data_IF_099229224437
#
_entry.id   IF_099229224437
#
_cell.length_a   1.000
_cell.length_b   1.000
_cell.length_c   1.000
_cell.angle_alpha   90.00
_cell.angle_beta   90.00
_cell.angle_gamma   90.00
#
_symmetry.space_group_name_H-M   'P 1'
#
loop_
_entity.id
_entity.type
_entity.pdbx_description
1 polymer ?
#
# COMPACT_ATOMS: atom_id res chain seq x y z
N UNK A 1 4.91 27.45 -13.00
CA UNK A 1 3.80 27.36 -12.76
C UNK A 1 3.18 27.49 -11.33
N UNK A 2 1.89 27.68 -10.83
CA UNK A 2 1.24 28.67 -9.83
C UNK A 2 0.42 27.26 -9.39
N UNK A 3 1.46 27.22 -7.72
CA UNK A 3 1.23 26.08 -7.11
C UNK A 3 -0.60 26.24 -6.46
N UNK A 4 -1.04 27.85 -5.96
CA UNK A 4 -2.29 28.69 -5.49
C UNK A 4 -3.30 28.04 -6.58
N UNK A 5 -3.17 28.30 -7.83
CA UNK A 5 -4.29 28.25 -9.00
C UNK A 5 -4.40 26.49 -8.68
N UNK A 6 -3.18 25.66 -9.05
CA UNK A 6 -4.02 24.24 -9.06
C UNK A 6 -4.34 23.68 -7.73
N UNK A 7 -3.73 24.22 -6.53
CA UNK A 7 -4.69 23.88 -5.13
C UNK A 7 -6.15 24.44 -5.48
N UNK A 8 -5.93 25.33 -5.93
CA UNK A 8 -7.52 25.91 -5.82
C UNK A 8 -8.40 24.64 -6.72
N UNK A 9 -8.36 25.09 -7.87
CA UNK A 9 -8.67 24.15 -8.90
C UNK A 9 -8.90 22.51 -8.52
N UNK A 10 -7.95 21.97 -7.70
CA UNK A 10 -8.33 20.53 -6.92
C UNK A 10 -9.34 20.80 -5.90
N UNK A 11 -9.23 21.79 -5.35
CA UNK A 11 -10.55 21.85 -3.97
C UNK A 11 -11.17 21.85 -4.99
N UNK A 12 -11.74 22.83 -5.35
CA UNK A 12 -13.13 22.94 -6.05
C UNK A 12 -13.44 21.48 -7.03
N UNK A 13 -12.70 20.61 -7.17
CA UNK A 13 -13.01 19.38 -7.92
C UNK A 13 -13.03 18.66 -6.62
N UNK A 14 -12.38 18.62 -5.70
CA UNK A 14 -12.63 17.59 -4.83
C UNK A 14 -13.79 18.11 -3.72
N UNK A 15 -14.51 19.32 -4.08
CA UNK A 15 -15.67 19.62 -3.74
C UNK A 15 -17.07 19.28 -4.19
N UNK A 16 -17.03 18.80 -5.21
CA UNK A 16 -18.02 18.46 -6.19
C UNK A 16 -18.43 17.08 -5.97
N UNK A 17 -20.10 17.57 -5.31
CA UNK A 17 -20.94 16.64 -5.17
C UNK A 17 -21.28 15.50 -6.17
N UNK A 18 -20.89 14.25 -5.27
CA UNK A 18 -21.11 12.71 -6.27
C UNK A 18 -22.22 12.58 -6.62
N UNK A 19 -22.39 12.55 -8.16
CA UNK A 19 -23.74 12.32 -8.70
C UNK A 19 -24.20 11.09 -8.48
N UNK A 20 -25.52 10.93 -7.58
CA UNK A 20 -25.76 9.54 -6.62
C UNK A 20 -26.55 8.45 -8.66
N UNK A 21 -26.30 8.91 -9.67
CA UNK A 21 -26.75 7.94 -10.47
C UNK A 21 -26.51 8.36 -12.26
N UNK A 22 -25.15 8.70 -12.60
CA UNK A 22 -24.40 9.25 -14.12
C UNK A 22 -23.79 8.24 -13.97
N UNK A 23 -22.91 8.10 -15.38
CA UNK A 23 -22.48 7.38 -15.51
C UNK A 23 -20.95 7.10 -14.91
N UNK A 24 -20.84 5.94 -14.82
CA UNK A 24 -19.05 6.13 -14.45
C UNK A 24 -18.38 6.26 -15.29
N UNK A 25 -18.34 7.56 -15.21
CA UNK A 25 -17.51 8.08 -16.38
C UNK A 25 -16.57 8.87 -16.05
N UNK A 26 -15.41 8.37 -16.54
CA UNK A 26 -13.80 9.51 -16.36
C UNK A 26 -13.76 11.43 -16.26
N UNK A 27 -13.41 11.37 -15.48
CA UNK A 27 -13.42 13.20 -15.63
C UNK A 27 -12.07 13.59 -15.99
N UNK A 28 -11.65 14.40 -16.85
CA UNK A 28 -10.15 14.41 -16.94
C UNK A 28 -9.94 15.94 -17.12
N UNK A 29 -9.91 16.77 -15.84
CA UNK A 29 -9.16 18.17 -15.81
C UNK A 29 -7.66 18.17 -16.39
N UNK A 30 -7.49 19.10 -17.34
CA UNK A 30 -6.04 19.59 -17.92
C UNK A 30 -6.00 21.21 -16.39
N UNK A 31 -4.95 20.84 -15.83
CA UNK A 31 -4.77 21.79 -14.94
C UNK A 31 -3.84 22.57 -15.56
N UNK A 32 -4.58 23.56 -16.26
CA UNK A 32 -3.94 24.92 -17.07
C UNK A 32 -2.60 25.38 -16.79
N UNK A 33 -1.77 24.46 -17.15
CA UNK A 33 -0.09 25.50 -17.16
C UNK A 33 -0.54 26.74 -17.57
N UNK A 34 0.01 27.80 -17.10
CA UNK A 34 0.27 29.35 -17.70
C UNK A 34 1.28 29.05 -18.71
N UNK A 35 1.52 27.93 -18.97
CA UNK A 35 2.44 27.89 -20.41
C UNK A 35 2.57 26.28 -20.06
N UNK A 36 2.57 25.67 -21.71
CA UNK A 36 3.17 24.08 -21.89
C UNK A 36 4.53 24.35 -21.25
N UNK A 37 5.35 23.74 -20.16
CA UNK A 37 6.85 23.73 -19.99
C UNK A 37 7.38 22.11 -20.91
N UNK A 38 8.31 22.50 -22.02
CA UNK A 38 8.95 21.66 -22.35
C UNK A 38 10.05 20.87 -21.46
N UNK A 39 9.96 21.52 -20.12
CA UNK A 39 11.10 20.75 -19.24
C UNK A 39 10.20 20.14 -18.15
N UNK A 40 10.29 18.21 -18.32
CA UNK A 40 9.98 17.58 -17.45
C UNK A 40 10.18 17.17 -16.08
N UNK A 41 11.18 17.57 -15.90
CA UNK A 41 11.96 17.33 -14.63
C UNK A 41 11.43 19.04 -13.74
N UNK A 42 11.16 20.01 -13.82
CA UNK A 42 10.43 21.04 -13.28
C UNK A 42 8.90 20.55 -13.00
N UNK A 43 8.37 20.06 -13.96
CA UNK A 43 7.07 19.75 -14.28
C UNK A 43 6.82 18.40 -12.64
N UNK A 44 7.58 17.26 -12.61
CA UNK A 44 7.63 16.92 -11.71
C UNK A 44 7.95 17.11 -10.34
N UNK A 45 8.84 18.37 -10.25
CA UNK A 45 9.32 18.99 -8.66
C UNK A 45 7.90 19.73 -8.44
N UNK A 46 7.12 20.40 -9.26
CA UNK A 46 5.61 20.89 -9.26
C UNK A 46 5.25 20.10 -8.57
N UNK A 47 5.00 19.01 -9.23
CA UNK A 47 3.89 17.58 -8.66
C UNK A 47 4.06 17.24 -7.19
N UNK A 48 5.64 16.84 -7.08
CA UNK A 48 5.85 16.72 -5.88
C UNK A 48 5.72 17.78 -4.49
N UNK A 49 5.25 18.88 -5.07
CA UNK A 49 5.24 20.01 -4.20
C UNK A 49 3.56 19.69 -3.98
N UNK A 50 2.74 19.76 -5.28
CA UNK A 50 1.56 19.14 -4.80
C UNK A 50 0.69 18.27 -4.11
N UNK A 51 1.80 16.69 -4.98
CA UNK A 51 1.78 16.01 -3.88
C UNK A 51 1.98 16.23 -1.89
N UNK A 52 3.05 16.53 -1.65
CA UNK A 52 3.09 17.55 -0.67
C UNK A 52 2.38 17.87 0.36
N UNK A 53 1.72 18.51 -0.29
CA UNK A 53 0.38 19.24 0.24
C UNK A 53 -0.78 18.60 0.70
N UNK A 54 -0.97 17.98 -0.56
CA UNK A 54 -2.12 17.16 -0.16
C UNK A 54 -2.27 15.72 0.62
N UNK A 55 -0.47 15.31 0.70
CA UNK A 55 -0.56 14.18 1.73
C UNK A 55 -1.09 14.52 3.28
N UNK A 56 -0.95 16.13 3.36
CA UNK A 56 -1.32 16.66 4.92
C UNK A 56 -2.51 16.88 5.16
N UNK A 57 -3.07 16.49 3.80
CA UNK A 57 -4.75 17.14 3.76
C UNK A 57 -5.66 15.87 3.75
N UNK A 58 -5.72 14.83 3.02
CA UNK A 58 -6.04 13.81 2.48
C UNK A 58 -5.58 12.36 2.18
N UNK A 59 -4.31 12.37 3.35
CA UNK A 59 -3.08 11.12 3.28
C UNK A 59 -2.17 11.00 2.05
N UNK A 60 -1.39 10.35 2.04
CA UNK A 60 -0.96 9.75 1.28
C UNK A 60 -1.26 9.22 -0.09
N UNK A 61 -0.48 9.71 -1.13
CA UNK A 61 -0.69 9.03 -2.22
C UNK A 61 -0.23 7.64 -2.47
N UNK A 62 -0.81 6.75 -3.62
CA UNK A 62 -0.07 5.65 -3.98
C UNK A 62 0.18 6.02 -5.66
N UNK A 63 1.23 5.32 -6.18
CA UNK A 63 1.59 6.02 -7.58
C UNK A 63 1.19 4.77 -8.43
N UNK A 64 0.25 5.04 -9.22
CA UNK A 64 -0.50 4.34 -9.88
C UNK A 64 0.90 4.09 -11.64
N UNK A 65 1.25 5.09 -12.32
CA UNK A 65 2.32 4.88 -13.00
C UNK A 65 3.21 5.69 -12.88
N UNK A 66 4.40 5.38 -13.37
CA UNK A 66 5.84 6.05 -13.26
C UNK A 66 6.81 5.22 -14.20
N UNK A 67 7.56 5.81 -14.88
CA UNK A 67 8.75 5.47 -15.58
C UNK A 67 8.35 4.75 -16.60
N UNK A 68 7.33 4.53 -16.75
CA UNK A 68 6.90 3.78 -18.21
C UNK A 68 6.00 2.16 -17.69
N UNK A 69 6.00 1.98 -16.25
CA UNK A 69 5.22 1.20 -15.77
C UNK A 69 3.93 1.96 -14.88
N UNK A 70 2.90 0.52 -15.38
CA UNK A 70 1.51 0.71 -14.84
C UNK A 70 1.17 -0.01 -14.19
N UNK A 71 0.90 -0.18 -13.57
CA UNK A 71 0.34 -0.73 -12.10
C UNK A 71 -0.87 -1.41 -12.72
N UNK A 72 -0.78 -3.29 -13.12
CA UNK A 72 -1.12 -4.21 -13.70
C UNK A 72 -3.08 -3.95 -13.88
N UNK A 73 -3.52 -3.46 -12.13
CA UNK A 73 -5.06 -3.46 -11.68
C UNK A 73 -5.47 -2.09 -12.39
N UNK A 74 -4.61 -1.24 -12.57
CA UNK A 74 -5.16 -0.16 -13.55
C UNK A 74 -5.00 -0.19 -15.11
N UNK A 75 -4.48 -0.94 -15.51
CA UNK A 75 -3.78 -1.23 -17.06
C UNK A 75 -5.14 -0.57 -17.95
N UNK A 76 -6.27 -1.33 -17.72
CA UNK A 76 -7.57 -0.81 -18.27
C UNK A 76 -8.06 0.49 -18.10
N UNK A 77 -7.71 1.10 -17.09
CA UNK A 77 -8.17 2.34 -16.62
C UNK A 77 -7.15 3.60 -17.05
N UNK A 78 -6.19 3.33 -17.08
CA UNK A 78 -4.93 3.76 -17.97
C UNK A 78 -5.41 4.13 -19.57
N UNK A 79 -5.50 3.04 -20.32
CA UNK A 79 -6.41 3.14 -21.51
C UNK A 79 -7.37 4.32 -21.94
N UNK A 80 -8.73 3.90 -21.13
CA UNK A 80 -9.43 5.05 -20.67
C UNK A 80 -9.17 5.97 -20.55
N UNK A 81 -8.46 6.46 -19.86
CA UNK A 81 -7.72 7.50 -19.25
C UNK A 81 -6.92 8.37 -21.09
N UNK A 82 -5.78 7.90 -21.42
CA UNK A 82 -5.59 8.25 -22.32
C UNK A 82 -6.70 8.64 -23.79
N UNK A 83 -7.11 7.35 -24.21
CA UNK A 83 -8.64 7.80 -25.01
C UNK A 83 -9.20 8.69 -24.19
N UNK A 84 -9.86 9.24 -23.27
CA UNK A 84 -10.34 10.29 -22.90
C UNK A 84 -9.72 11.54 -22.79
N UNK A 85 -8.35 11.42 -22.38
CA UNK A 85 -7.63 12.85 -22.30
C UNK A 85 -7.33 12.93 -23.95
N UNK A 86 -7.36 12.46 -24.82
CA UNK A 86 -6.07 12.31 -26.13
C UNK A 86 -4.63 12.57 -26.04
N UNK A 87 -4.27 12.26 -24.86
CA UNK A 87 -2.56 11.81 -24.55
C UNK A 87 -1.97 11.22 -25.00
N UNK A 88 -1.01 10.70 -25.45
CA UNK A 88 0.16 9.80 -26.21
C UNK A 88 0.42 8.59 -24.84
N UNK A 89 0.93 9.44 -23.98
CA UNK A 89 1.44 8.17 -22.75
C UNK A 89 1.68 9.29 -21.31
N UNK A 90 0.97 8.29 -20.25
CA UNK A 90 1.51 8.54 -18.90
C UNK A 90 2.62 8.45 -18.63
N UNK A 91 3.18 10.06 -18.10
CA UNK A 91 4.73 9.97 -17.56
C UNK A 91 4.96 9.48 -15.81
N UNK A 92 3.64 10.09 -15.10
CA UNK A 92 3.57 9.96 -13.80
C UNK A 92 2.44 9.84 -13.93
N UNK A 93 1.64 8.93 -12.50
CA UNK A 93 0.34 9.24 -12.23
C UNK A 93 -0.01 8.77 -10.49
N UNK A 94 -0.39 9.40 -9.76
CA UNK A 94 -0.49 9.19 -8.30
C UNK A 94 -1.77 9.08 -8.61
N UNK A 95 -2.61 8.44 -7.13
CA UNK A 95 -3.86 8.42 -6.55
C UNK A 95 -4.37 8.64 -5.06
N UNK A 96 -5.70 8.63 -4.77
CA UNK A 96 -6.09 8.49 -3.46
C UNK A 96 -7.54 7.64 -3.60
N UNK A 97 -7.19 7.41 -2.34
CA UNK A 97 -9.07 6.78 -2.01
C UNK A 97 -9.98 7.19 -0.78
N UNK A 98 -10.90 7.89 -1.35
CA UNK A 98 -11.63 8.00 0.27
C UNK A 98 -12.75 7.38 -0.11
N UNK A 99 -12.87 6.78 0.82
CA UNK A 99 -14.01 5.70 0.76
C UNK A 99 -13.92 4.76 -0.01
N UNK A 100 -15.36 3.84 0.21
CA UNK A 100 -15.24 3.31 -1.53
C UNK A 100 -16.08 3.14 -2.52
N UNK A 101 -16.05 4.61 -3.04
CA UNK A 101 -16.61 5.52 -4.11
C UNK A 101 -15.66 5.99 -4.92
N UNK A 102 -14.82 6.72 -3.92
CA UNK A 102 -14.30 7.55 -5.00
C UNK A 102 -12.75 7.57 -4.92
N UNK A 103 -12.45 7.72 -6.54
CA UNK A 103 -10.84 7.65 -6.73
C UNK A 103 -10.83 9.31 -7.19
N UNK A 104 -9.47 9.55 -6.80
CA UNK A 104 -8.63 10.82 -7.14
C UNK A 104 -7.39 10.69 -7.44
N UNK A 105 -6.82 10.85 -8.98
CA UNK A 105 -5.60 11.03 -9.47
C UNK A 105 -4.79 12.04 -9.73
N UNK A 106 -3.96 12.84 -9.81
CA UNK A 106 -2.77 13.56 -10.36
C UNK A 106 -1.63 12.97 -11.20
N UNK A 107 -1.24 13.56 -12.29
CA UNK A 107 -0.17 12.92 -12.61
C UNK A 107 0.39 13.77 -14.02
N UNK A 108 1.39 13.58 -15.24
CA UNK A 108 1.89 14.24 -15.70
C UNK A 108 1.64 13.19 -16.95
N UNK A 109 1.20 13.77 -18.28
CA UNK A 109 0.98 13.10 -19.67
C UNK A 109 1.53 13.29 -20.23
N UNK A 110 1.95 12.76 -21.11
CA UNK A 110 2.55 13.14 -22.60
C UNK A 110 1.70 13.53 -24.02
N UNK A 111 1.34 14.19 -24.45
CA UNK A 111 0.75 14.48 -25.41
C UNK A 111 1.28 14.17 -27.07
N UNK A 112 0.59 13.73 -27.81
CA UNK A 112 1.22 13.47 -29.74
C UNK A 112 2.24 14.09 -29.99
N UNK A 113 2.35 15.60 -29.70
CA UNK A 113 3.51 16.55 -30.01
C UNK A 113 4.70 16.48 -29.13
N UNK A 114 4.52 15.22 -27.63
CA UNK A 114 5.24 15.39 -26.98
C UNK A 114 5.46 16.54 -25.74
N UNK A 115 4.95 17.58 -25.91
CA UNK A 115 4.30 18.49 -24.46
C UNK A 115 4.06 17.97 -23.59
N UNK A 116 4.13 17.86 -22.23
CA UNK A 116 3.69 17.49 -21.12
C UNK A 116 2.79 18.17 -20.29
N UNK A 117 1.75 17.12 -19.44
CA UNK A 117 0.53 18.57 -19.30
C UNK A 117 0.13 17.78 -17.83
N UNK A 118 -0.13 18.38 -16.98
CA UNK A 118 -0.92 18.41 -15.78
C UNK A 118 -2.07 17.92 -15.76
N UNK A 119 -2.51 16.96 -15.55
CA UNK A 119 -4.10 16.66 -15.36
C UNK A 119 -4.66 16.08 -14.18
N UNK A 120 -5.71 16.21 -13.78
CA UNK A 120 -6.35 15.53 -12.50
C UNK A 120 -7.68 14.87 -12.70
N UNK A 121 -7.61 13.56 -12.68
CA UNK A 121 -8.69 12.74 -12.63
C UNK A 121 -9.27 12.27 -11.72
N UNK A 122 -11.10 12.45 -12.20
CA UNK A 122 -11.54 11.72 -10.99
C UNK A 122 -12.58 11.00 -11.22
N UNK A 123 -13.13 10.00 -11.05
CA UNK A 123 -13.74 9.08 -10.81
C UNK A 123 -14.61 8.45 -9.91
N UNK A 124 -16.33 8.84 -9.81
CA UNK A 124 -17.14 8.65 -9.41
C UNK A 124 -17.55 7.43 -9.09
N UNK A 125 -17.92 6.84 -8.16
CA UNK A 125 -18.37 5.34 -7.98
C UNK A 125 -17.39 4.07 -9.04
N UNK A 126 -16.16 4.43 -8.95
CA UNK A 126 -14.82 3.63 -9.25
C UNK A 126 -14.26 3.50 -8.13
N UNK A 127 -14.33 1.67 -8.15
CA UNK A 127 -13.58 0.97 -7.53
C UNK A 127 -12.21 1.66 -7.44
N UNK A 128 -11.38 1.73 -6.85
CA UNK A 128 -10.22 3.09 -7.34
C UNK A 128 -9.26 1.68 -8.02
N UNK A 129 -8.99 0.44 -7.54
CA UNK A 129 -8.20 -0.30 -7.79
C UNK A 129 -8.76 -1.57 -7.61
N UNK A 130 -8.95 -2.75 -8.82
CA UNK A 130 -8.80 -4.08 -8.07
C UNK A 130 -8.12 -4.13 -6.92
N UNK A 131 -8.57 -3.66 -5.51
CA UNK A 131 -7.76 -3.69 -4.94
C UNK A 131 -7.41 -5.29 -4.45
N UNK A 132 -6.47 -5.65 -3.92
CA UNK A 132 -6.82 -6.96 -3.37
C UNK A 132 -8.68 -7.10 -2.69
N UNK A 133 -8.90 -6.38 -2.17
CA UNK A 133 -10.45 -6.25 -2.04
C UNK A 133 -10.93 -6.01 -3.43
N UNK A 134 -11.84 -7.23 -3.53
CA UNK A 134 -13.39 -6.94 -4.84
C UNK A 134 -12.95 -8.29 -6.11
N UNK A 135 -11.55 -8.95 -5.66
CA UNK A 135 -11.78 -10.79 -5.55
C UNK A 135 -11.97 -11.17 -4.13
N UNK A 136 -12.85 -11.96 -3.67
CA UNK A 136 -12.66 -12.56 -2.68
C UNK A 136 -11.76 -13.90 -2.31
N UNK A 137 -10.78 -13.61 -2.65
CA UNK A 137 -9.81 -13.67 -2.81
C UNK A 137 -9.60 -14.61 -0.72
N UNK A 138 -9.77 -15.57 -0.35
CA UNK A 138 -9.22 -16.29 0.48
C UNK A 138 -7.75 -16.01 1.09
N UNK A 139 -7.82 -15.23 2.55
CA UNK A 139 -6.56 -15.55 3.26
C UNK A 139 -5.28 -16.78 2.71
N UNK A 140 -6.00 -17.78 2.21
CA UNK A 140 -5.15 -18.76 1.86
C UNK A 140 -4.45 -18.34 0.11
N UNK A 141 -5.60 -17.72 -0.36
CA UNK A 141 -4.96 -17.77 -1.51
C UNK A 141 -4.11 -16.27 -1.95
N UNK A 142 -4.01 -15.19 -0.83
CA UNK A 142 -3.05 -14.57 -0.64
C UNK A 142 -1.69 -15.23 -0.25
N UNK A 143 -1.76 -16.09 0.75
CA UNK A 143 -0.58 -16.42 1.13
C UNK A 143 -0.20 -17.61 0.04
N UNK A 144 -0.72 -18.16 -0.68
CA UNK A 144 -0.51 -19.06 -2.08
C UNK A 144 0.71 -17.94 -3.31
N UNK A 145 -0.27 -16.85 -3.21
CA UNK A 145 0.74 -15.81 -3.98
C UNK A 145 1.67 -15.40 -3.72
N UNK A 146 1.89 -15.33 -2.07
CA UNK A 146 2.99 -14.95 -1.52
C UNK A 146 4.10 -16.16 -1.52
N UNK A 147 3.78 -16.93 -1.54
CA UNK A 147 4.97 -18.34 -1.76
C UNK A 147 5.32 -18.54 -3.57
N UNK A 148 4.79 -18.04 -4.31
CA UNK A 148 4.46 -18.05 -5.26
C UNK A 148 5.56 -16.84 -5.43
N UNK A 149 5.44 -15.51 -5.47
CA UNK A 149 6.26 -14.16 -5.33
C UNK A 149 7.45 -14.85 -4.82
N UNK A 150 7.44 -15.67 -3.80
CA UNK A 150 9.32 -15.77 -2.84
C UNK A 150 9.82 -17.22 -3.56
N UNK A 151 9.48 -17.76 -4.78
CA UNK A 151 10.01 -18.85 -4.92
C UNK A 151 10.05 -19.99 -4.08
N UNK A 152 9.12 -19.98 -3.16
CA UNK A 152 8.87 -21.29 -1.85
C UNK A 152 8.41 -22.36 -2.10
N UNK A 153 9.39 -23.28 -2.40
CA UNK A 153 9.33 -24.61 -2.77
C UNK A 153 8.18 -25.49 -2.43
N UNK A 154 7.49 -26.05 -3.23
CA UNK A 154 6.27 -27.09 -3.14
C UNK A 154 6.94 -28.12 -1.93
N UNK A 155 6.17 -28.32 -1.05
CA UNK A 155 6.54 -29.25 0.03
C UNK A 155 7.35 -28.70 1.40
N UNK A 156 7.63 -27.38 1.07
CA UNK A 156 8.12 -26.65 2.54
C UNK A 156 6.86 -26.84 3.33
N UNK A 157 7.01 -27.49 4.99
CA UNK A 157 6.81 -27.44 5.60
C UNK A 157 7.44 -27.18 7.18
N UNK A 158 7.26 -26.02 7.57
CA UNK A 158 7.65 -25.35 8.98
C UNK A 158 7.67 -26.34 9.78
N UNK A 159 8.02 -25.86 11.27
CA UNK A 159 7.77 -26.80 12.52
C UNK A 159 6.34 -26.33 13.08
N UNK A 160 5.36 -26.76 13.33
CA UNK A 160 4.41 -27.00 13.89
C UNK A 160 4.23 -25.68 14.93
N UNK A 161 3.09 -25.04 15.09
CA UNK A 161 3.21 -23.96 15.98
C UNK A 161 1.58 -24.37 16.89
N UNK A 162 1.97 -24.86 18.41
CA UNK A 162 1.01 -24.66 19.39
C UNK A 162 -0.13 -23.11 19.47
N UNK A 163 -0.72 -23.10 18.29
CA UNK A 163 -1.56 -21.58 18.41
C UNK A 163 -2.10 -21.33 19.66
N UNK A 164 -2.63 -22.92 20.31
CA UNK A 164 -4.18 -22.53 21.45
C UNK A 164 -3.00 -22.22 22.82
N UNK A 165 -1.56 -22.72 22.87
CA UNK A 165 -0.91 -22.73 23.86
C UNK A 165 -0.13 -21.33 23.57
N UNK A 166 0.10 -20.25 22.62
CA UNK A 166 0.84 -19.40 22.08
C UNK A 166 -0.80 -18.11 22.75
N UNK A 167 -2.04 -18.51 22.12
CA UNK A 167 -3.19 -17.46 22.29
C UNK A 167 -3.06 -17.69 23.93
N UNK A 168 -3.34 -18.72 25.04
CA UNK A 168 -3.16 -18.57 26.23
C UNK A 168 -2.40 -18.21 26.88
N UNK A 169 -0.78 -18.04 25.99
CA UNK A 169 0.05 -17.17 26.96
C UNK A 169 -0.17 -16.09 26.65
N UNK A 170 -0.20 -15.34 25.50
CA UNK A 170 -1.11 -14.03 25.17
C UNK A 170 -2.20 -13.53 25.84
N UNK A 171 -2.80 -14.36 26.40
CA UNK A 171 -4.18 -14.48 26.86
C UNK A 171 -4.88 -13.37 25.97
N UNK A 172 -4.87 -13.60 24.77
CA UNK A 172 -5.11 -13.14 23.34
C UNK A 172 -5.13 -13.76 22.03
N UNK A 173 -6.23 -14.00 21.46
CA UNK A 173 -6.49 -14.53 20.14
C UNK A 173 -5.29 -13.46 19.39
N UNK A 174 -5.42 -14.46 18.10
CA UNK A 174 -4.43 -13.42 17.29
C UNK A 174 -5.15 -13.60 15.75
N UNK A 175 -4.40 -12.89 14.94
CA UNK A 175 -5.50 -12.57 13.64
C UNK A 175 -4.97 -14.23 12.82
N UNK A 176 -5.83 -14.65 12.25
CA UNK A 176 -6.20 -16.10 11.42
C UNK A 176 -5.31 -15.87 10.79
N UNK A 177 -5.32 -14.74 9.69
CA UNK A 177 -4.26 -14.93 8.22
C UNK A 177 -2.61 -14.88 8.99
N UNK A 178 -2.58 -14.07 10.05
CA UNK A 178 -0.28 -14.72 10.78
C UNK A 178 -0.51 -15.62 10.72
N UNK A 179 -1.49 -16.63 11.69
CA UNK A 179 -1.30 -17.86 11.67
C UNK A 179 -0.82 -18.63 10.33
N UNK A 180 -1.41 -18.25 9.30
CA UNK A 180 -1.89 -19.10 8.16
C UNK A 180 -0.47 -18.68 7.50
N UNK A 181 0.06 -17.51 7.68
CA UNK A 181 1.81 -16.83 6.97
C UNK A 181 2.70 -18.20 7.75
N UNK A 182 2.63 -17.94 9.12
CA UNK A 182 3.35 -18.54 10.27
C UNK A 182 3.00 -20.08 9.76
N UNK A 183 2.41 -20.80 9.72
CA UNK A 183 1.82 -22.54 9.35
C UNK A 183 2.53 -22.53 8.00
N UNK A 184 2.66 -21.49 7.20
CA UNK A 184 3.22 -22.08 5.59
C UNK A 184 4.58 -21.54 5.69
N UNK A 185 5.19 -20.16 5.84
CA UNK A 185 6.58 -19.94 5.56
C UNK A 185 6.92 -20.25 6.59
N UNK A 186 6.84 -20.61 8.18
CA UNK A 186 7.49 -20.56 9.20
C UNK A 186 8.32 -19.59 9.86
N UNK A 187 8.90 -20.00 10.77
CA UNK A 187 10.13 -18.79 11.16
C UNK A 187 11.45 -18.34 10.18
N UNK A 188 11.88 -17.15 9.71
CA UNK A 188 12.41 -17.11 8.64
C UNK A 188 12.70 -16.00 8.26
N UNK A 189 13.27 -15.29 7.17
CA UNK A 189 12.66 -13.95 6.97
C UNK A 189 12.66 -13.23 5.29
N UNK A 190 12.08 -12.17 4.97
CA UNK A 190 11.61 -12.30 3.62
C UNK A 190 12.94 -11.52 2.97
N UNK A 191 13.99 -11.89 2.06
CA UNK A 191 14.90 -10.92 1.25
C UNK A 191 16.00 -10.67 2.50
N UNK A 192 16.17 -11.21 3.41
CA UNK A 192 16.73 -10.93 4.50
C UNK A 192 16.44 -9.32 5.09
N UNK A 193 15.33 -8.91 4.75
CA UNK A 193 15.02 -8.01 5.15
C UNK A 193 14.09 -7.47 6.31
N UNK A 194 12.68 -8.51 5.94
CA UNK A 194 11.33 -8.56 6.70
C UNK A 194 11.65 -9.92 7.42
N UNK A 195 11.88 -9.59 9.13
CA UNK A 195 11.76 -10.80 9.90
C UNK A 195 10.43 -11.05 10.17
N UNK A 196 10.20 -12.15 10.14
CA UNK A 196 8.75 -12.89 11.44
C UNK A 196 9.16 -13.04 12.21
N UNK A 197 8.02 -12.17 13.59
CA UNK A 197 8.34 -12.87 14.77
C UNK A 197 7.02 -14.63 15.20
N UNK A 198 7.78 -15.40 15.13
CA UNK A 198 7.45 -17.01 15.06
C UNK A 198 7.68 -17.29 16.70
N UNK A 199 6.31 -17.60 16.97
CA UNK A 199 6.35 -18.05 18.42
C UNK A 199 7.48 -19.56 18.49
N UNK A 200 8.33 -19.76 19.48
CA UNK A 200 8.91 -20.79 19.97
C UNK A 200 10.48 -20.19 20.27
N UNK A 201 11.05 -21.44 20.61
CA UNK A 201 12.80 -21.35 20.73
C UNK A 201 13.87 -20.73 19.56
N UNK A 202 13.35 -19.60 18.79
CA UNK A 202 14.56 -19.24 17.81
C UNK A 202 15.22 -18.54 18.16
N UNK A 203 16.40 -18.08 17.39
CA UNK A 203 17.18 -17.72 18.10
C UNK A 203 18.07 -16.89 17.26
N UNK A 204 17.46 -16.24 16.84
CA UNK A 204 18.29 -15.00 15.76
C UNK A 204 18.11 -13.71 15.75
N UNK A 205 18.76 -11.98 15.66
CA UNK A 205 18.63 -11.66 15.97
C UNK A 205 17.29 -10.49 15.83
N UNK A 206 16.83 -11.06 14.90
CA UNK A 206 15.73 -10.38 14.61
C UNK A 206 14.52 -10.84 15.37
N UNK A 207 14.67 -12.65 15.85
CA UNK A 207 13.33 -12.73 16.30
C UNK A 207 13.30 -12.69 17.78
N UNK A 208 12.16 -11.72 18.22
CA UNK A 208 11.82 -11.52 19.33
C UNK A 208 10.65 -12.48 19.66
N UNK A 209 10.23 -13.25 20.77
CA UNK A 209 9.13 -13.36 20.93
C UNK A 209 8.05 -12.83 20.67
N UNK A 210 7.26 -13.03 20.84
CA UNK A 210 5.41 -12.36 20.33
C UNK A 210 5.32 -11.57 21.57
N UNK A 211 5.76 -10.71 21.95
CA UNK A 211 5.98 -9.90 23.35
C UNK A 211 4.91 -8.81 22.95
N UNK A 212 3.84 -8.82 23.98
CA UNK A 212 2.48 -7.98 24.08
C UNK A 212 3.31 -6.64 24.96
N UNK A 213 3.60 -6.03 24.64
CA UNK A 213 4.49 -4.71 25.80
C UNK A 213 3.46 -4.07 26.31
N UNK A 214 3.49 -3.48 27.54
CA UNK A 214 2.49 -3.19 28.15
C UNK A 214 2.77 -1.24 28.20
N UNK A 215 2.65 -1.04 27.03
CA UNK A 215 2.58 0.42 26.66
C UNK A 215 1.62 1.41 27.51
N UNK A 216 1.57 1.83 28.47
CA UNK A 216 0.66 2.97 29.16
C UNK A 216 -1.30 2.24 29.09
N UNK A 217 -1.96 3.41 29.24
CA UNK A 217 -3.82 2.87 29.35
C UNK A 217 -4.63 2.82 28.14
N UNK A 218 -3.33 2.45 27.31
CA UNK A 218 -4.00 2.76 25.44
C UNK A 218 -3.32 1.36 24.53
N UNK A 219 -3.88 0.54 23.72
CA UNK A 219 -4.25 -0.37 23.34
C UNK A 219 -3.12 -1.36 23.71
N UNK A 220 -2.82 -3.04 23.91
CA UNK A 220 -1.67 -3.82 23.94
C UNK A 220 -1.20 -3.98 22.55
N UNK A 221 0.12 -3.73 22.26
CA UNK A 221 0.33 -3.63 21.03
C UNK A 221 1.13 -5.09 21.00
N UNK A 222 1.09 -5.78 20.11
CA UNK A 222 1.55 -7.12 19.72
C UNK A 222 2.43 -7.32 18.73
N UNK A 223 4.12 -6.85 19.18
CA UNK A 223 4.81 -6.97 18.10
C UNK A 223 4.75 -8.62 17.13
N UNK A 224 5.34 -8.29 15.89
CA UNK A 224 5.08 -9.46 15.13
C UNK A 224 5.56 -9.42 13.77
N UNK A 225 6.37 -8.49 13.47
CA UNK A 225 7.35 -8.73 12.49
C UNK A 225 8.26 -7.59 12.90
N UNK A 226 9.78 -7.64 12.32
CA UNK A 226 10.46 -6.07 11.88
C UNK A 226 11.83 -6.56 10.79
N UNK A 227 11.82 -5.20 10.69
CA UNK A 227 12.99 -4.45 9.37
C UNK A 227 14.48 -4.85 10.21
N UNK A 228 15.78 -3.68 9.57
CA UNK A 228 16.55 -3.39 10.74
C UNK A 228 15.68 -1.85 11.49
N UNK A 229 14.93 -0.71 10.42
CA UNK A 229 14.67 -0.16 10.73
C UNK A 229 13.50 0.35 11.44
N UNK A 230 12.44 -0.67 11.32
CA UNK A 230 11.02 -0.32 11.50
C UNK A 230 10.39 -1.64 12.61
N UNK A 231 9.15 -1.24 13.07
CA UNK A 231 8.87 -2.69 14.05
C UNK A 231 7.44 -2.36 13.74
N UNK A 232 6.77 -3.67 13.69
CA UNK A 232 5.42 -3.56 13.46
C UNK A 232 4.65 -4.61 14.04
N UNK A 233 3.51 -4.10 14.70
CA UNK A 233 2.62 -4.48 15.86
C UNK A 233 1.40 -4.59 15.15
N UNK A 234 0.40 -5.35 16.20
CA UNK A 234 -0.95 -5.10 15.92
C UNK A 234 -1.71 -4.70 17.11
N UNK A 235 -2.13 -3.80 16.92
CA UNK A 235 -2.73 -2.93 18.05
C UNK A 235 -4.47 -3.72 18.42
N UNK A 236 -3.59 -4.39 19.60
CA UNK A 236 -5.12 -5.15 19.80
C UNK A 236 -6.26 -4.74 20.43
N UNK A 237 -7.12 -3.74 19.28
CA UNK A 237 -7.95 -2.48 19.92
C UNK A 237 -9.12 -3.63 19.56
N UNK A 238 -10.18 -3.78 20.69
CA UNK A 238 -11.21 -4.40 20.64
C UNK A 238 -10.99 -6.27 20.30
N UNK A 239 -12.29 -6.95 20.16
CA UNK A 239 -12.15 -8.29 20.49
C UNK A 239 -12.00 -9.35 19.27
N UNK A 240 -12.53 -9.03 17.93
CA UNK A 240 -11.87 -9.61 17.43
C UNK A 240 -10.41 -9.20 16.39
N UNK A 241 -9.68 -10.54 16.44
CA UNK A 241 -7.93 -10.13 15.98
C UNK A 241 -7.94 -9.72 14.41
N UNK A 242 -9.24 -10.22 13.81
CA UNK A 242 -9.04 -10.11 12.08
C UNK A 242 -9.17 -8.53 11.78
N UNK A 243 -9.67 -7.92 12.55
CA UNK A 243 -9.67 -6.09 12.53
C UNK A 243 -8.67 -5.45 13.11
N UNK A 244 -7.88 -5.81 13.95
CA UNK A 244 -6.67 -5.15 14.30
C UNK A 244 -5.87 -4.28 13.13
N UNK A 245 -5.35 -2.89 13.58
CA UNK A 245 -4.68 -2.61 13.20
C UNK A 245 -3.18 -2.63 13.03
N UNK A 246 -2.42 -2.80 11.54
CA UNK A 246 -1.33 -2.71 12.10
C UNK A 246 -0.63 -1.57 12.56
N UNK A 247 0.20 -1.61 13.10
CA UNK A 247 1.17 -0.32 13.98
C UNK A 247 2.50 -0.36 13.55
N UNK A 248 2.87 0.69 12.76
CA UNK A 248 4.38 0.79 12.70
C UNK A 248 5.26 1.77 13.54
N UNK A 249 6.12 1.42 14.12
CA UNK A 249 6.76 2.58 14.83
C UNK A 249 7.96 2.79 14.49
N UNK A 250 8.84 3.33 13.67
CA UNK A 250 10.39 4.02 13.61
C UNK A 250 10.80 4.65 14.35
N UNK A 251 11.84 4.44 14.47
CA UNK A 251 12.73 4.88 15.26
C UNK A 251 12.50 6.78 15.66
N UNK A 252 11.68 7.31 16.43
CA UNK A 252 12.06 9.04 16.31
C UNK A 252 10.78 9.36 15.71
N UNK A 253 9.39 8.94 15.16
CA UNK A 253 8.73 8.87 14.30
C UNK A 253 7.30 9.11 15.09
N UNK A 254 6.41 9.64 14.64
CA UNK A 254 4.91 8.94 14.90
C UNK A 254 4.19 8.32 14.58
N UNK A 255 3.15 7.17 15.71
CA UNK A 255 2.52 5.61 15.54
C UNK A 255 1.72 5.69 13.94
N UNK A 256 2.35 5.12 13.07
CA UNK A 256 1.26 4.94 11.99
C UNK A 256 0.35 3.77 11.98
N UNK A 257 -0.54 4.10 11.59
CA UNK A 257 -1.96 2.62 11.36
C UNK A 257 -2.63 2.52 10.29
N UNK A 258 -2.59 1.12 10.15
CA UNK A 258 -3.05 0.36 8.85
C UNK A 258 -4.13 -0.52 8.52
N UNK A 259 -5.45 -0.13 8.32
CA UNK A 259 -6.40 -0.97 8.36
C UNK A 259 -6.74 -1.97 7.31
N UNK A 260 -5.31 -3.14 7.21
CA UNK A 260 -5.05 -4.05 6.19
C UNK A 260 -4.93 -5.69 7.39
N UNK A 261 -4.97 -6.55 6.42
CA UNK A 261 -4.63 -7.54 6.87
C UNK A 261 -3.06 -7.96 6.78
N UNK A 262 -2.77 -8.54 8.16
CA UNK A 262 -0.85 -8.94 8.15
C UNK A 262 -0.37 -9.62 6.82
N UNK A 263 -1.69 -10.55 5.79
CA UNK A 263 -0.56 -11.19 4.62
C UNK A 263 -0.47 -10.25 3.65
N UNK A 264 -1.36 -9.63 3.46
CA UNK A 264 -2.06 -8.05 2.62
C UNK A 264 -0.98 -7.12 2.71
N UNK A 265 -0.64 -6.93 3.34
CA UNK A 265 0.60 -5.59 4.24
C UNK A 265 2.00 -6.79 3.55
N UNK A 266 2.54 -7.64 4.30
CA UNK A 266 3.55 -8.31 3.51
C UNK A 266 3.74 -8.37 1.93
N UNK A 267 2.41 -8.85 1.39
CA UNK A 267 2.41 -8.62 0.01
C UNK A 267 3.22 -7.34 -0.51
N UNK A 268 2.02 -6.82 0.03
CA UNK A 268 2.32 -5.27 -0.50
C UNK A 268 3.99 -5.09 -0.32
N UNK A 269 4.12 -4.89 0.91
CA UNK A 269 5.92 -4.64 1.12
C UNK A 269 6.68 -5.58 -0.08
N UNK A 270 6.50 -6.41 -0.72
CA UNK A 270 7.34 -7.55 -1.29
C UNK A 270 6.63 -6.79 -2.87
N UNK A 271 5.74 -6.65 -3.31
CA UNK A 271 5.32 -6.88 -4.58
C UNK A 271 4.96 -5.01 -5.12
N UNK A 272 4.71 -4.01 -4.24
CA UNK A 272 4.57 -3.30 -4.56
C UNK A 272 5.58 -2.11 -4.09
N UNK A 273 6.18 -1.13 -5.17
CA UNK A 273 7.21 -0.34 -5.35
C UNK A 273 6.99 0.90 -4.44
N UNK A 274 5.93 1.44 -4.29
CA UNK A 274 5.60 2.57 -3.51
C UNK A 274 4.97 2.63 -2.10
N UNK A 275 4.76 1.23 -1.76
CA UNK A 275 4.28 1.26 -0.44
C UNK A 275 5.78 1.89 0.60
N UNK A 276 4.99 2.32 1.16
CA UNK A 276 6.17 3.28 2.20
C UNK A 276 7.27 2.21 2.62
N UNK A 277 6.88 1.20 3.01
CA UNK A 277 7.95 0.28 3.47
C UNK A 277 8.24 -0.77 2.64
N UNK A 278 8.51 -1.12 1.20
CA UNK A 278 8.74 -1.57 0.11
C UNK A 278 9.67 -1.94 -0.08
N UNK A 279 10.18 -3.32 -0.09
CA UNK A 279 11.60 -4.21 -0.44
C UNK A 279 11.34 -4.01 -1.91
N UNK A 280 10.33 -3.94 -2.30
CA UNK A 280 10.52 -4.20 -3.92
C UNK A 280 11.21 -3.13 -4.26
N UNK A 281 11.58 -2.14 -3.67
CA UNK A 281 12.14 -0.96 -4.16
C UNK A 281 13.76 -1.51 -4.71
N UNK A 282 13.97 -2.17 -3.68
CA UNK A 282 15.43 -2.55 -3.35
C UNK A 282 16.00 -3.90 -4.01
N UNK A 283 14.93 -4.58 -3.77
CA UNK A 283 14.68 -6.15 -4.68
C UNK A 283 14.06 -6.40 -5.43
N UNK A 284 14.75 -6.66 -6.87
CA UNK A 284 14.05 -7.02 -7.89
C UNK A 284 13.59 -8.53 -8.25
N UNK A 285 14.10 -9.36 -7.06
CA UNK A 285 13.47 -11.05 -6.98
C UNK A 285 13.26 -11.54 -5.72
N UNK A 286 12.30 -11.71 -5.45
CA UNK A 286 11.72 -11.74 -4.31
C UNK A 286 12.31 -13.48 -3.31
N UNK A 287 12.71 -13.70 -2.49
CA UNK A 287 13.39 -15.05 -1.69
C UNK A 287 12.97 -15.23 -0.30
N UNK A 288 12.38 -16.14 0.14
CA UNK A 288 12.66 -16.23 2.11
C UNK A 288 13.50 -17.06 1.93
N UNK A 289 14.19 -16.74 3.84
CA UNK A 289 15.14 -17.73 3.76
C UNK A 289 14.27 -18.28 5.29
N UNK A 290 14.42 -19.66 5.71
CA UNK A 290 13.62 -20.44 6.45
C UNK A 290 15.11 -20.26 7.62
N UNK A 291 14.69 -20.08 8.82
CA UNK A 291 15.78 -20.36 9.81
C UNK A 291 16.44 -22.15 10.23
#
# INVERSE_FOLDING_TARGET
>A
MDLTAHMAALDDLLAMPIPGDSPRRTHVLRLAAATPTDDPDAMRAHVAEILRTLARRIGHSRTIALAGFVEPSFRSAAAQLLDSSGCASIVELYGWVDGPTLWFGLGILTDVDGTVQLVAVFRPGAVPWPTLRGRDWSVAHCVEQLAALTGLPPGHSPPPVDWLAVEAGLRRRLPQDYKLLVDTFGPGSFDDILGLHVPGPWNDWYHQDLVATPVGPAPRLVHWASTEDERFFWAATGDDPDTWPIVVLEIGCDEEHHNVRTVEFVHHMLADRHHPYSIARYVESHSFHPE
#
